data_IF_936487918859
#
_entry.id   IF_936487918859
#
_cell.length_a   1.000
_cell.length_b   1.000
_cell.length_c   1.000
_cell.angle_alpha   90.00
_cell.angle_beta   90.00
_cell.angle_gamma   90.00
#
_symmetry.space_group_name_H-M   'P 1'
#
loop_
_entity.id
_entity.type
_entity.pdbx_description
1 polymer ?
#
# COMPACT_ATOMS: atom_id res chain seq x y z
N UNK A 1 -10.16 -3.60 -19.96
CA UNK A 1 -9.56 -2.40 -21.35
C UNK A 1 -9.44 -0.92 -20.23
N UNK A 2 -8.25 -0.76 -19.67
CA UNK A 2 -7.50 -0.05 -19.00
C UNK A 2 -7.33 1.00 -20.01
N UNK A 3 -8.24 2.11 -20.30
CA UNK A 3 -7.76 3.32 -21.62
C UNK A 3 -8.00 4.50 -20.53
N UNK A 4 -8.87 4.61 -19.27
CA UNK A 4 -8.86 5.79 -18.84
C UNK A 4 -7.80 6.63 -18.26
N UNK A 5 -7.21 5.69 -17.30
CA UNK A 5 -6.14 6.22 -16.52
C UNK A 5 -4.90 5.41 -16.70
N UNK A 6 -3.89 6.04 -15.94
CA UNK A 6 -2.37 5.14 -15.88
C UNK A 6 -1.49 5.62 -14.43
N UNK A 7 -1.15 5.01 -14.05
CA UNK A 7 -0.08 5.22 -12.98
C UNK A 7 1.53 5.33 -13.75
N UNK A 8 1.91 6.30 -14.04
CA UNK A 8 2.78 7.66 -14.31
C UNK A 8 4.25 6.83 -13.15
N UNK A 9 5.10 6.30 -13.71
CA UNK A 9 6.56 5.97 -13.15
C UNK A 9 7.35 7.07 -12.73
N UNK A 10 7.46 8.02 -12.28
CA UNK A 10 8.21 8.92 -12.40
C UNK A 10 9.27 8.92 -11.37
N UNK A 11 10.83 9.03 -11.91
CA UNK A 11 11.68 8.92 -10.74
C UNK A 11 12.14 9.40 -9.47
N UNK A 12 11.90 8.77 -8.77
CA UNK A 12 12.04 9.89 -7.37
C UNK A 12 10.40 9.96 -6.55
N UNK A 13 9.67 10.00 -7.68
CA UNK A 13 8.23 10.34 -7.03
C UNK A 13 7.16 9.11 -6.38
N UNK A 14 7.89 8.01 -5.78
CA UNK A 14 7.06 6.51 -5.43
C UNK A 14 7.14 6.98 -3.86
N UNK A 15 6.23 7.52 -3.26
CA UNK A 15 6.29 7.10 -1.51
C UNK A 15 5.78 5.80 -1.45
N UNK A 16 6.48 5.06 -0.36
CA UNK A 16 6.18 3.58 0.46
C UNK A 16 5.19 3.69 1.87
N UNK A 17 4.50 3.56 1.51
CA UNK A 17 3.39 3.43 3.11
C UNK A 17 3.15 1.79 2.93
N UNK A 18 3.75 1.35 4.50
CA UNK A 18 3.68 -0.12 4.73
C UNK A 18 2.71 -0.29 5.84
N UNK A 19 1.51 -1.10 6.08
CA UNK A 19 0.69 -1.32 7.27
C UNK A 19 1.25 -2.22 7.84
N UNK A 20 1.21 -2.15 9.24
CA UNK A 20 1.11 -3.44 9.92
C UNK A 20 0.04 -3.67 10.99
N UNK A 21 0.20 -4.74 11.17
CA UNK A 21 -0.75 -5.39 12.36
C UNK A 21 0.15 -5.85 13.66
N UNK A 22 -0.48 -5.32 14.45
CA UNK A 22 0.79 -5.60 15.87
C UNK A 22 -0.29 -6.15 16.99
N UNK A 23 0.29 -6.79 18.04
CA UNK A 23 -0.23 -7.42 19.54
C UNK A 23 -0.38 -6.15 20.55
N UNK A 24 -1.55 -5.97 20.90
CA UNK A 24 -1.16 -5.42 22.08
C UNK A 24 -0.36 -6.33 23.50
N UNK A 25 0.64 -5.82 24.10
CA UNK A 25 0.95 -6.46 25.09
C UNK A 25 0.43 -6.53 26.46
N UNK A 26 0.38 -7.82 26.85
CA UNK A 26 -0.89 -8.32 27.97
C UNK A 26 -1.95 -8.56 27.65
N UNK A 27 -2.41 -9.01 26.10
CA UNK A 27 -3.28 -9.68 25.52
C UNK A 27 -3.45 -10.67 25.80
N UNK A 28 -4.69 -11.34 26.97
CA UNK A 28 -4.97 -12.87 26.74
C UNK A 28 -4.88 -13.84 25.76
N UNK A 29 -5.06 -13.13 24.82
CA UNK A 29 -5.66 -13.93 23.24
C UNK A 29 -5.04 -14.00 22.33
N UNK A 30 -3.35 -14.27 22.79
CA UNK A 30 -2.43 -14.66 21.35
C UNK A 30 -3.21 -15.85 20.30
N UNK A 31 -3.47 -16.80 20.91
CA UNK A 31 -3.75 -17.64 20.17
C UNK A 31 -4.94 -17.54 18.60
N UNK A 32 -5.98 -16.62 19.03
CA UNK A 32 -6.69 -16.25 18.61
C UNK A 32 -6.35 -15.03 17.50
N UNK A 33 -5.35 -14.42 18.15
CA UNK A 33 -4.44 -13.04 17.30
C UNK A 33 -3.52 -13.45 16.05
N UNK A 34 -2.75 -14.94 16.63
CA UNK A 34 -2.01 -15.54 16.01
C UNK A 34 -3.07 -16.23 14.86
N UNK A 35 -4.16 -16.66 14.73
CA UNK A 35 -5.00 -17.38 14.01
C UNK A 35 -5.38 -15.99 13.02
N UNK A 36 -5.84 -15.21 13.34
CA UNK A 36 -6.19 -13.92 12.68
C UNK A 36 -5.38 -13.42 11.81
N UNK A 37 -3.49 -13.36 12.47
CA UNK A 37 -2.74 -12.90 11.45
C UNK A 37 -2.46 -13.92 10.35
N UNK A 38 -2.44 -15.01 10.52
CA UNK A 38 -2.04 -16.25 9.84
C UNK A 38 -3.11 -16.14 8.53
N UNK A 39 -4.60 -15.70 8.97
CA UNK A 39 -5.08 -15.70 8.30
C UNK A 39 -5.69 -14.71 7.10
N UNK A 40 -4.58 -13.71 7.69
CA UNK A 40 -4.54 -12.10 7.03
C UNK A 40 -3.71 -12.18 5.79
N UNK A 41 -2.53 -13.02 6.23
CA UNK A 41 -1.42 -13.05 5.16
C UNK A 41 -1.66 -14.44 4.66
N UNK A 42 -2.19 -15.05 4.62
CA UNK A 42 -2.94 -16.50 3.82
C UNK A 42 -3.00 -15.88 2.04
N UNK A 43 -2.97 -16.53 1.37
CA UNK A 43 -2.67 -16.11 -0.39
C UNK A 43 -4.15 -16.02 -0.58
N UNK A 44 -4.99 -16.30 0.24
CA UNK A 44 -6.73 -16.41 -0.25
C UNK A 44 -6.88 -14.96 0.07
N UNK A 45 -6.49 -14.00 1.63
CA UNK A 45 -6.89 -12.98 1.44
C UNK A 45 -6.09 -12.11 1.63
N UNK A 46 -4.82 -12.44 1.14
CA UNK A 46 -3.95 -11.40 1.23
C UNK A 46 -3.63 -10.71 -0.54
N UNK A 47 -4.08 -11.56 -1.30
CA UNK A 47 -4.19 -11.12 -2.80
C UNK A 47 -5.57 -10.53 -3.27
N UNK A 48 -6.38 -10.39 -2.28
CA UNK A 48 -7.29 -9.20 -2.75
C UNK A 48 -7.29 -8.07 -1.89
N UNK A 49 -6.08 -7.61 -1.73
CA UNK A 49 -5.51 -6.57 -0.90
C UNK A 49 -5.67 -5.21 -1.87
N UNK A 50 -5.23 -5.49 -3.06
CA UNK A 50 -5.33 -4.64 -4.53
C UNK A 50 -6.77 -4.29 -4.50
N UNK A 51 -7.75 -5.05 -4.20
CA UNK A 51 -9.27 -4.82 -4.70
C UNK A 51 -9.75 -4.25 -3.35
N UNK A 52 -9.52 -4.42 -2.59
CA UNK A 52 -10.23 -4.10 -1.32
C UNK A 52 -9.53 -3.03 0.04
N UNK A 53 -8.47 -3.21 -0.44
CA UNK A 53 -7.85 -1.96 0.51
C UNK A 53 -6.80 -1.08 -0.37
N UNK A 54 -7.23 -1.04 -1.84
CA UNK A 54 -5.67 -0.49 -2.79
C UNK A 54 -4.71 -0.38 -2.34
N UNK A 55 -3.75 -1.48 -1.74
CA UNK A 55 -2.47 -2.02 -1.09
C UNK A 55 -1.82 -3.41 -1.98
N UNK A 56 -0.62 -2.85 -2.72
CA UNK A 56 -0.03 -4.46 -2.83
C UNK A 56 -0.33 -5.56 -1.95
N UNK A 57 -0.51 -6.22 -2.25
CA UNK A 57 -0.01 -7.55 -1.51
C UNK A 57 1.25 -7.96 -0.84
N UNK A 58 0.44 -8.03 1.00
CA UNK A 58 2.68 -8.30 1.44
C UNK A 58 3.26 -9.59 1.32
N UNK A 59 2.69 -10.92 0.48
CA UNK A 59 3.06 -12.10 0.34
C UNK A 59 3.66 -12.08 -1.10
N UNK A 60 4.97 -12.57 -1.36
CA UNK A 60 5.59 -12.42 -2.44
C UNK A 60 4.89 -13.42 -3.41
N UNK A 61 4.54 -12.81 -4.53
CA UNK A 61 3.95 -12.65 -5.57
C UNK A 61 2.64 -12.87 -5.81
N UNK A 62 1.72 -12.24 -4.48
CA UNK A 62 0.52 -11.81 -4.53
C UNK A 62 0.45 -11.50 -5.39
N UNK A 63 1.26 -10.08 -5.94
CA UNK A 63 0.21 -8.57 -7.05
C UNK A 63 0.04 -9.92 -8.21
N UNK A 64 0.95 -11.00 -8.62
CA UNK A 64 1.22 -11.87 -10.04
C UNK A 64 -0.45 -12.91 -9.56
N UNK A 65 -1.12 -12.83 -8.72
CA UNK A 65 -1.73 -13.97 -8.60
C UNK A 65 -3.18 -13.33 -9.35
N UNK A 66 -3.97 -14.35 -10.28
CA UNK A 66 -4.72 -14.44 -11.49
C UNK A 66 -5.97 -13.08 -11.12
N UNK A 67 -6.40 -13.37 -10.12
CA UNK A 67 -7.49 -12.41 -9.58
C UNK A 67 -6.97 -11.43 -9.36
N UNK A 68 -5.95 -10.99 -9.24
CA UNK A 68 -5.37 -9.39 -8.45
C UNK A 68 -5.45 -8.19 -9.49
N UNK A 69 -5.82 -7.34 -8.85
CA UNK A 69 -6.00 -6.04 -9.57
C UNK A 69 -4.79 -5.66 -9.92
N UNK A 70 -3.68 -5.84 -9.68
CA UNK A 70 -2.53 -5.90 -9.75
C UNK A 70 -1.60 -6.44 -10.68
N UNK A 71 -2.27 -7.76 -11.28
CA UNK A 71 -1.62 -8.36 -12.38
C UNK A 71 -1.65 -7.56 -14.04
N UNK A 72 -1.69 -6.50 -14.16
CA UNK A 72 -2.13 -6.00 -15.29
C UNK A 72 -1.07 -4.85 -15.36
N UNK A 73 -0.02 -4.56 -14.47
CA UNK A 73 1.18 -3.34 -14.50
C UNK A 73 2.29 -3.88 -13.69
N UNK A 74 3.40 -2.92 -13.91
CA UNK A 74 4.76 -3.26 -13.27
C UNK A 74 4.24 -2.59 -11.62
N UNK A 75 5.43 -3.36 -10.88
CA UNK A 75 5.32 -2.67 -9.96
C UNK A 75 6.13 -1.30 -10.07
N UNK A 76 5.58 -0.41 -9.47
CA UNK A 76 6.15 1.27 -9.36
C UNK A 76 7.31 0.79 -8.15
N UNK A 77 8.59 1.36 -8.78
CA UNK A 77 9.83 1.12 -8.02
C UNK A 77 9.16 1.93 -6.34
N UNK A 78 9.86 1.68 -5.19
CA UNK A 78 9.97 2.62 -3.75
C UNK A 78 11.20 3.37 -4.38
N UNK A 79 11.35 4.19 -4.67
CA UNK A 79 12.64 5.31 -4.93
C UNK A 79 12.09 6.51 -4.18
N UNK A 80 11.87 6.98 -3.55
CA UNK A 80 11.99 8.17 -2.86
C UNK A 80 12.06 8.27 -1.67
N UNK A 81 12.84 9.33 -1.24
CA UNK A 81 14.16 9.26 -0.13
C UNK A 81 13.79 10.56 0.42
N UNK A 82 12.51 10.51 0.91
CA UNK A 82 12.04 11.97 1.30
C UNK A 82 11.99 11.49 2.95
N UNK A 83 12.75 12.36 3.92
CA UNK A 83 12.64 12.77 5.01
C UNK A 83 11.24 12.97 5.51
N UNK A 84 10.71 11.63 6.72
CA UNK A 84 9.80 12.23 7.50
C UNK A 84 9.14 13.91 8.00
N UNK A 85 10.46 14.58 8.62
CA UNK A 85 10.79 15.80 9.12
C UNK A 85 10.28 17.10 8.01
N UNK A 86 10.96 16.80 6.31
CA UNK A 86 10.42 17.57 5.00
C UNK A 86 8.78 17.49 5.16
N UNK A 87 8.14 16.03 5.34
CA UNK A 87 6.51 16.12 4.96
C UNK A 87 6.11 16.67 6.18
N UNK A 88 6.24 16.92 7.23
CA UNK A 88 5.91 17.35 8.18
C UNK A 88 5.61 19.25 7.71
N UNK A 89 7.57 19.48 7.81
CA UNK A 89 7.18 20.78 7.50
C UNK A 89 6.45 21.53 6.20
N UNK A 90 6.05 20.37 5.43
CA UNK A 90 5.58 20.92 4.39
C UNK A 90 4.14 20.66 3.60
N UNK A 91 3.90 19.47 4.51
CA UNK A 91 2.46 18.85 3.72
C UNK A 91 1.30 19.66 4.05
N UNK A 92 1.06 20.98 4.49
CA UNK A 92 0.13 22.39 4.05
C UNK A 92 0.44 23.30 3.02
N UNK A 93 1.77 22.79 2.66
CA UNK A 93 2.29 23.33 1.43
C UNK A 93 1.68 23.09 -0.03
N UNK A 94 2.15 21.58 0.15
CA UNK A 94 1.82 20.88 -0.85
C UNK A 94 0.22 20.38 -1.28
N UNK A 95 -0.63 20.32 -0.09
CA UNK A 95 -1.77 20.29 0.01
C UNK A 95 -2.62 20.96 -1.08
N UNK A 96 -2.09 22.65 -0.66
CA UNK A 96 -2.45 23.82 -1.20
C UNK A 96 -2.05 23.42 -2.70
N UNK A 97 -0.81 23.57 -3.01
CA UNK A 97 -0.76 23.35 -4.07
C UNK A 97 -1.49 22.54 -5.14
N UNK A 98 -1.21 21.08 -4.71
CA UNK A 98 -2.26 20.03 -5.14
C UNK A 98 -4.06 20.21 -5.13
N UNK A 99 -4.45 21.18 -4.35
CA UNK A 99 -5.69 21.71 -4.54
C UNK A 99 -6.20 22.52 -5.73
N UNK A 100 -5.01 23.37 -5.95
CA UNK A 100 -4.59 24.47 -6.97
C UNK A 100 -4.25 23.60 -8.44
N UNK A 101 -3.61 22.99 -8.50
CA UNK A 101 -3.74 21.67 -9.44
C UNK A 101 -4.34 21.24 -10.48
N UNK A 102 -5.32 20.84 -9.15
CA UNK A 102 -6.44 19.76 -9.06
C UNK A 102 -8.18 20.59 -9.93
N UNK A 103 -8.04 21.98 -9.43
CA UNK A 103 -9.17 23.06 -9.91
C UNK A 103 -9.59 23.05 -11.35
#
# INVERSE_FOLDING_TARGET
>A
NWTTSVALDINGASFSQIEYVSFLSGSDKSKSANTFVDWLVSTEINSQMSTINWMYPAIEGGDIIEDSGYRWHSLVPIDCDIDISEIDDNISIWLDEWDTAMA
#
